data_IF_662125775044
#
_entry.id   IF_662125775044
#
_cell.length_a   1.000
_cell.length_b   1.000
_cell.length_c   1.000
_cell.angle_alpha   90.00
_cell.angle_beta   90.00
_cell.angle_gamma   90.00
#
_symmetry.space_group_name_H-M   'P 1'
#
loop_
_entity.id
_entity.type
_entity.pdbx_description
1 polymer ?
#
# COMPACT_ATOMS: atom_id res chain seq x y z
N UNK A 1 28.26 20.54 34.43
CA UNK A 1 28.29 20.90 33.03
C UNK A 1 27.83 20.22 31.85
N UNK A 2 26.91 19.00 32.62
CA UNK A 2 26.26 17.59 32.19
C UNK A 2 25.22 17.68 31.88
N UNK A 3 24.21 18.76 31.56
CA UNK A 3 23.00 19.63 31.04
C UNK A 3 22.72 19.45 29.84
N UNK A 4 23.68 19.83 28.99
CA UNK A 4 23.76 20.57 27.52
C UNK A 4 23.59 19.13 26.79
N UNK A 5 24.58 18.34 27.38
CA UNK A 5 24.74 16.78 26.29
C UNK A 5 23.18 15.76 26.17
N UNK A 6 22.75 15.89 27.72
CA UNK A 6 21.37 15.11 27.91
C UNK A 6 20.30 15.60 27.03
N UNK A 7 20.08 17.18 26.69
CA UNK A 7 19.32 17.75 26.33
C UNK A 7 18.96 17.40 24.67
N UNK A 8 20.57 17.12 24.19
CA UNK A 8 20.68 16.70 22.36
C UNK A 8 20.79 15.66 22.45
N UNK A 9 20.55 14.70 23.59
CA UNK A 9 20.38 13.63 22.98
C UNK A 9 18.91 12.62 22.86
N UNK A 10 18.17 13.51 24.12
CA UNK A 10 16.98 13.67 23.82
C UNK A 10 16.32 14.04 22.70
N UNK A 11 16.25 15.44 21.80
CA UNK A 11 16.29 15.86 20.84
C UNK A 11 15.80 14.96 19.82
N UNK A 12 17.34 13.49 19.82
CA UNK A 12 17.19 13.13 18.59
C UNK A 12 16.42 11.85 18.31
N UNK A 13 16.14 11.37 19.73
CA UNK A 13 15.28 10.34 19.87
C UNK A 13 14.00 10.68 19.82
N UNK A 14 13.31 12.09 19.47
CA UNK A 14 11.86 12.47 19.49
C UNK A 14 11.97 12.60 17.50
N UNK A 15 12.61 12.50 16.73
CA UNK A 15 13.07 12.43 15.68
C UNK A 15 12.85 11.50 15.06
N UNK A 16 13.29 10.32 15.56
CA UNK A 16 13.27 9.17 15.12
C UNK A 16 11.59 8.60 14.43
N UNK A 17 10.84 8.45 15.01
CA UNK A 17 9.28 8.19 14.72
C UNK A 17 8.83 8.74 13.52
N UNK A 18 9.49 9.72 12.81
CA UNK A 18 9.24 9.64 11.13
C UNK A 18 9.96 9.03 10.42
N UNK A 19 10.83 8.39 10.57
CA UNK A 19 11.72 7.70 9.53
C UNK A 19 11.21 6.45 9.25
N UNK A 20 10.03 5.78 9.45
CA UNK A 20 9.55 4.45 9.62
C UNK A 20 8.47 4.91 8.54
N UNK A 21 8.43 5.59 8.26
CA UNK A 21 6.48 6.38 7.44
C UNK A 21 7.07 6.37 6.17
N UNK A 22 6.24 5.92 5.15
CA UNK A 22 6.04 6.06 3.59
C UNK A 22 5.55 7.00 3.15
N UNK A 23 5.65 7.91 2.31
CA UNK A 23 5.29 8.33 1.72
C UNK A 23 4.43 8.59 0.85
N UNK A 24 3.48 8.95 0.60
CA UNK A 24 2.65 8.67 -0.78
C UNK A 24 3.25 8.66 -2.06
N UNK A 25 4.71 9.60 -2.06
CA UNK A 25 4.80 9.51 -3.36
C UNK A 25 5.42 8.16 -3.81
N UNK A 26 6.41 8.00 -2.45
CA UNK A 26 7.34 6.68 -2.70
C UNK A 26 6.82 5.16 -2.61
N UNK A 27 5.23 5.31 -1.93
CA UNK A 27 4.23 4.03 -2.11
C UNK A 27 3.59 4.12 -3.68
N UNK A 28 3.53 5.07 -4.08
CA UNK A 28 3.48 5.25 -5.60
C UNK A 28 4.51 4.95 -6.53
N UNK A 29 5.63 4.75 -6.35
CA UNK A 29 6.72 4.21 -6.86
C UNK A 29 6.91 2.65 -6.68
N UNK A 30 6.50 2.12 -5.32
CA UNK A 30 6.36 0.89 -5.16
C UNK A 30 5.22 -0.01 -6.17
N UNK A 31 4.66 0.65 -5.99
CA UNK A 31 2.98 0.56 -6.37
C UNK A 31 2.89 0.44 -8.78
N UNK A 32 4.22 1.09 -8.89
CA UNK A 32 4.32 1.61 -10.19
C UNK A 32 5.05 0.14 -10.34
N UNK A 33 6.22 -0.03 -9.83
CA UNK A 33 7.37 -0.85 -9.62
C UNK A 33 6.46 -2.30 -10.13
N UNK A 34 5.58 -2.52 -9.59
CA UNK A 34 4.72 -3.87 -9.80
C UNK A 34 4.69 -4.49 -11.15
N UNK A 35 4.38 -3.42 -11.53
CA UNK A 35 4.22 -3.58 -13.21
C UNK A 35 3.03 -4.61 -13.21
N UNK A 36 1.71 -4.48 -12.79
CA UNK A 36 1.11 -5.70 -12.77
C UNK A 36 0.04 -5.65 -13.66
N UNK A 37 -0.09 -4.25 -14.54
CA UNK A 37 -1.17 -4.08 -15.89
C UNK A 37 -1.15 -5.16 -17.13
N UNK A 38 -1.98 -6.35 -17.16
CA UNK A 38 -2.12 -6.80 -18.64
C UNK A 38 -1.59 -8.45 -17.56
N UNK A 39 -1.27 -8.80 -16.58
CA UNK A 39 -1.07 -9.70 -15.21
C UNK A 39 -2.52 -10.56 -15.32
N UNK A 40 -2.41 -11.76 -14.95
CA UNK A 40 -3.92 -12.28 -14.60
C UNK A 40 -3.52 -12.14 -13.11
N UNK A 41 -5.25 -12.40 -12.21
CA UNK A 41 -5.42 -11.93 -10.98
C UNK A 41 -4.11 -12.72 -9.86
N UNK A 42 -4.08 -13.84 -10.50
CA UNK A 42 -3.03 -14.87 -9.67
C UNK A 42 -1.55 -14.61 -9.52
N UNK A 43 -1.27 -14.09 -11.24
CA UNK A 43 0.04 -13.39 -11.22
C UNK A 43 0.64 -12.03 -9.98
N UNK A 44 -0.57 -11.48 -10.41
CA UNK A 44 -0.86 -10.12 -9.55
C UNK A 44 -0.44 -10.85 -8.00
N UNK A 45 -1.65 -11.15 -7.30
CA UNK A 45 -1.64 -11.80 -6.06
C UNK A 45 -0.23 -12.01 -5.85
N UNK A 46 0.44 -13.16 -6.57
CA UNK A 46 1.88 -13.88 -6.17
C UNK A 46 3.23 -12.35 -6.32
N UNK A 47 2.88 -11.63 -7.46
CA UNK A 47 3.85 -10.70 -7.40
C UNK A 47 3.75 -9.75 -6.01
N UNK A 48 2.71 -9.04 -5.80
CA UNK A 48 2.44 -8.44 -4.33
C UNK A 48 2.76 -9.32 -3.36
N UNK A 49 2.87 -10.51 -3.37
CA UNK A 49 2.74 -11.41 -2.05
C UNK A 49 4.78 -11.33 -1.73
N UNK A 50 5.00 -11.42 -3.30
CA UNK A 50 6.48 -11.75 -3.39
C UNK A 50 7.37 -9.94 -2.91
N UNK A 51 6.80 -9.09 -3.09
CA UNK A 51 7.13 -7.69 -2.51
C UNK A 51 6.60 -7.41 -1.25
N UNK A 52 6.06 -8.22 -0.41
CA UNK A 52 5.87 -8.45 1.10
C UNK A 52 4.49 -8.12 1.27
N UNK A 53 3.91 -8.10 0.11
CA UNK A 53 1.99 -7.41 0.56
C UNK A 53 1.35 -8.57 0.84
N UNK A 54 0.42 -8.62 2.04
CA UNK A 54 -0.61 -9.68 2.29
C UNK A 54 -1.99 -9.35 1.40
N UNK A 55 -2.17 -10.14 0.75
CA UNK A 55 -3.87 -9.96 -0.14
C UNK A 55 -4.61 -10.64 0.76
N UNK A 56 -5.85 -9.92 0.53
CA UNK A 56 -7.09 -10.27 0.77
C UNK A 56 -7.86 -11.78 0.28
N UNK A 57 -7.95 -12.74 1.41
CA UNK A 57 -8.39 -14.20 0.90
C UNK A 57 -9.83 -13.86 -0.46
N UNK A 58 -10.43 -12.57 -0.28
CA UNK A 58 -11.82 -12.53 -0.67
C UNK A 58 -11.41 -11.37 -1.86
N UNK A 59 -12.33 -11.30 -3.05
CA UNK A 59 -12.09 -10.65 -3.78
C UNK A 59 -13.10 -9.61 -3.97
N UNK A 60 -13.77 -8.48 -4.26
CA UNK A 60 -15.05 -7.40 -4.39
C UNK A 60 -14.86 -7.64 -5.40
N UNK A 61 -16.61 -8.60 -5.92
CA UNK A 61 -16.59 -8.30 -7.59
C UNK A 61 -17.55 -7.52 -7.81
N UNK A 62 -17.97 -6.94 -8.88
CA UNK A 62 -18.66 -6.07 -9.79
C UNK A 62 -18.69 -4.92 -9.04
N UNK A 63 -17.81 -4.40 -8.47
CA UNK A 63 -17.82 -3.15 -7.96
C UNK A 63 -17.21 -1.91 -8.94
N UNK A 64 -17.94 -0.73 -8.49
CA UNK A 64 -18.14 0.27 -9.42
C UNK A 64 -16.73 1.17 -9.87
N UNK A 65 -15.63 0.46 -10.51
CA UNK A 65 -14.38 1.81 -10.37
C UNK A 65 -14.24 2.78 -11.01
N UNK A 66 -14.29 4.18 -10.64
CA UNK A 66 -13.70 5.26 -12.02
C UNK A 66 -12.65 5.43 -12.23
N UNK A 67 -11.63 5.01 -13.40
CA UNK A 67 -10.64 5.63 -13.54
C UNK A 67 -10.74 6.65 -14.64
N UNK A 68 -10.35 8.06 -13.91
CA UNK A 68 -10.80 9.30 -15.11
C UNK A 68 -11.84 9.36 -15.11
N UNK A 69 -12.86 9.97 -16.19
CA UNK A 69 -13.80 9.72 -16.87
C UNK A 69 -14.97 8.58 -17.38
N UNK A 70 -14.50 7.62 -17.09
CA UNK A 70 -15.03 6.25 -17.10
C UNK A 70 -15.02 5.60 -15.82
N UNK A 71 -16.53 4.80 -15.80
CA UNK A 71 -16.78 4.04 -14.40
C UNK A 71 -16.95 2.26 -15.42
N UNK A 72 -16.14 1.68 -14.61
CA UNK A 72 -16.51 0.16 -14.97
C UNK A 72 -16.74 -0.32 -14.32
N UNK A 73 -16.98 -1.90 -13.73
CA UNK A 73 -17.45 -2.88 -13.46
C UNK A 73 -16.59 -3.64 -13.18
N UNK A 74 -15.78 -3.89 -12.04
CA UNK A 74 -14.42 -4.46 -11.90
C UNK A 74 -14.19 -5.68 -10.86
N UNK A 75 -13.36 -6.75 -10.60
CA UNK A 75 -13.13 -7.94 -9.71
C UNK A 75 -11.96 -6.63 -9.15
N UNK A 76 -11.99 -6.70 -7.35
CA UNK A 76 -11.46 -5.56 -6.98
C UNK A 76 -10.12 -6.78 -5.87
N UNK A 77 -8.81 -6.82 -6.03
CA UNK A 77 -8.16 -7.36 -5.04
C UNK A 77 -7.21 -6.73 -4.46
N UNK A 78 -7.04 -6.43 -3.07
CA UNK A 78 -6.59 -5.87 -2.31
C UNK A 78 -5.16 -6.26 -1.57
N UNK A 79 -4.49 -5.91 -1.65
CA UNK A 79 -3.31 -6.13 -1.02
C UNK A 79 -2.69 -4.92 0.42
N UNK A 80 -2.49 -5.65 1.47
CA UNK A 80 -2.00 -4.72 2.08
C UNK A 80 -0.33 -4.74 2.91
N UNK A 81 0.35 -3.89 3.00
CA UNK A 81 1.64 -3.68 3.86
C UNK A 81 1.47 -3.40 4.43
N UNK A 82 2.07 -3.50 6.34
CA UNK A 82 2.39 -3.03 7.38
C UNK A 82 3.55 -2.06 7.09
N UNK A 83 3.89 -0.97 7.35
CA UNK A 83 4.56 0.00 7.96
C UNK A 83 5.48 -0.83 9.58
N UNK A 84 7.02 -0.52 9.66
CA UNK A 84 7.40 -1.07 10.22
C UNK A 84 7.31 -0.12 11.89
N UNK A 85 6.88 1.10 11.62
CA UNK A 85 6.20 1.53 12.89
C UNK A 85 6.30 0.94 13.98
N UNK A 86 6.59 0.93 15.26
CA UNK A 86 6.11 0.45 16.17
C UNK A 86 4.83 0.91 16.85
N UNK A 87 4.10 1.85 16.94
CA UNK A 87 2.96 2.42 17.93
C UNK A 87 2.17 2.50 17.37
N UNK A 88 2.16 3.22 15.94
CA UNK A 88 0.45 3.02 15.09
C UNK A 88 1.27 2.51 13.88
N UNK A 89 1.31 1.04 13.26
CA UNK A 89 1.73 1.39 11.95
C UNK A 89 1.14 1.79 10.78
N UNK A 90 1.59 2.83 9.92
CA UNK A 90 1.02 2.76 8.76
C UNK A 90 0.38 1.82 7.74
N UNK A 91 -0.20 1.53 7.52
CA UNK A 91 -0.90 -0.08 6.44
C UNK A 91 -1.66 0.78 4.81
N UNK A 92 -0.10 0.12 4.02
CA UNK A 92 0.00 0.34 2.33
C UNK A 92 -0.47 -0.60 2.14
N UNK A 93 -1.35 -0.13 0.73
CA UNK A 93 -2.63 -0.54 0.17
C UNK A 93 -1.76 -0.75 -1.56
N UNK A 94 -1.65 -1.94 -2.57
CA UNK A 94 -2.11 -1.95 -3.52
C UNK A 94 -3.27 -2.46 -4.08
N UNK A 95 -4.21 -2.15 -4.44
CA UNK A 95 -5.34 -2.64 -5.19
C UNK A 95 -5.36 -3.24 -6.89
N UNK A 96 -6.05 -3.54 -7.14
CA UNK A 96 -5.62 -4.08 -8.72
C UNK A 96 -7.35 -4.63 -8.79
N UNK A 97 -7.45 -3.59 -10.12
CA UNK A 97 -8.56 -3.40 -9.91
C UNK A 97 -8.58 -4.58 -12.14
N UNK A 98 -9.86 -5.88 -11.90
CA UNK A 98 -9.21 -6.35 -12.89
C UNK A 98 -10.91 -6.97 -13.51
N UNK A 99 -10.57 -6.77 -15.03
CA UNK A 99 -11.46 -6.82 -15.04
C UNK A 99 -11.94 -8.47 -15.81
N UNK A 100 -13.33 -8.62 -15.42
CA UNK A 100 -14.40 -9.65 -14.47
C UNK A 100 -14.13 -10.48 -16.43
N UNK A 101 -13.74 -10.21 -17.63
CA UNK A 101 -14.14 -10.94 -18.79
C UNK A 101 -12.82 -11.32 -18.81
N UNK A 102 -11.61 -10.46 -18.88
CA UNK A 102 -10.12 -11.24 -18.99
C UNK A 102 -9.63 -11.85 -18.39
N UNK A 103 -10.11 -11.71 -16.87
CA UNK A 103 -9.14 -11.78 -15.80
C UNK A 103 -7.96 -11.08 -15.31
N UNK A 104 -7.88 -9.83 -16.43
CA UNK A 104 -6.66 -9.20 -16.60
C UNK A 104 -6.84 -8.04 -15.93
N UNK A 105 -5.91 -7.54 -14.94
CA UNK A 105 -5.70 -6.16 -14.24
C UNK A 105 -5.27 -5.42 -15.54
N UNK A 106 -6.02 -4.59 -15.30
CA UNK A 106 -6.46 -3.37 -16.31
C UNK A 106 -5.79 -1.77 -15.36
N UNK A 107 -5.92 -1.76 -14.22
CA UNK A 107 -5.08 -0.71 -13.28
C UNK A 107 -4.75 -0.89 -12.33
N UNK A 108 -3.99 -0.32 -11.72
CA UNK A 108 -3.37 -0.62 -10.34
C UNK A 108 -3.91 1.01 -9.42
N UNK A 109 -4.15 0.82 -8.21
CA UNK A 109 -4.32 1.59 -7.38
C UNK A 109 -4.06 1.59 -6.38
N UNK A 110 -3.36 2.76 -5.70
CA UNK A 110 -3.16 2.73 -4.14
C UNK A 110 -3.72 3.49 -3.18
N UNK A 111 -3.52 2.96 -1.95
CA UNK A 111 -4.22 3.91 -0.42
C UNK A 111 -2.86 3.61 0.31
N UNK A 112 -3.01 4.77 1.30
CA UNK A 112 -2.18 4.60 2.66
C UNK A 112 -3.34 4.83 3.86
N UNK A 113 -3.44 4.01 4.37
CA UNK A 113 -3.98 4.12 5.79
C UNK A 113 -2.88 4.93 6.84
N UNK A 114 -3.02 5.67 7.10
CA UNK A 114 -1.86 6.52 7.83
C UNK A 114 -2.40 6.41 9.70
N UNK A 115 -3.52 5.92 9.77
CA UNK A 115 -3.94 5.50 11.48
C UNK A 115 -4.45 4.46 11.35
N UNK A 116 -3.75 2.95 11.46
CA UNK A 116 -4.42 1.98 11.73
C UNK A 116 -3.40 1.72 13.10
N UNK A 117 -4.14 2.12 13.81
CA UNK A 117 -4.01 2.11 15.32
C UNK A 117 -5.41 1.42 15.93
N UNK A 118 -5.22 0.96 17.12
CA UNK A 118 -6.28 0.07 17.33
C UNK A 118 -7.76 0.65 17.91
#
# INVERSE_FOLDING_TARGET
MLRLPLLLIASMMFSGCALTRVSDASHAEDVRELNAVGLTMDEARVKAEHDGFECDDYVDTDVRVQIGNVIRRSTVLQCGKKSLELFCPQRRYVVFNIDPKTNKVYAVGKRINQNACF
#
